data_IF_726316551040
#
_entry.id   IF_726316551040
#
_cell.length_a   1.000
_cell.length_b   1.000
_cell.length_c   1.000
_cell.angle_alpha   90.00
_cell.angle_beta   90.00
_cell.angle_gamma   90.00
#
_symmetry.space_group_name_H-M   'P 1'
#
loop_
_entity.id
_entity.type
_entity.pdbx_description
1 polymer ?
#
# COMPACT_ATOMS: atom_id res chain seq x y z
N UNK A 1 8.33 -5.64 -5.59
CA UNK A 1 6.81 -6.39 -5.55
C UNK A 1 6.30 -5.76 -7.12
N UNK A 2 5.44 -6.97 -7.73
CA UNK A 2 4.49 -6.43 -9.00
C UNK A 2 3.23 -5.67 -8.87
N UNK A 3 2.93 -4.63 -8.88
CA UNK A 3 1.26 -4.13 -8.57
C UNK A 3 0.33 -5.69 -9.27
N UNK A 4 -0.37 -5.53 -8.66
CA UNK A 4 -1.85 -6.09 -9.03
C UNK A 4 -2.84 -5.24 -9.44
N UNK A 5 -3.52 -4.30 -8.57
CA UNK A 5 -4.28 -3.43 -9.02
C UNK A 5 -4.00 -2.02 -9.35
N UNK A 6 -4.95 -1.70 -9.90
CA UNK A 6 -4.99 0.05 -9.91
C UNK A 6 -6.19 0.07 -9.80
N UNK A 7 -6.04 1.52 -8.92
CA UNK A 7 -7.22 1.70 -7.69
C UNK A 7 -7.40 3.61 -8.54
N UNK A 8 -8.81 3.69 -8.97
CA UNK A 8 -8.92 5.19 -9.77
C UNK A 8 -9.74 5.75 -8.32
N UNK A 9 -9.96 7.26 -7.83
CA UNK A 9 -10.64 7.41 -7.08
C UNK A 9 -11.93 8.85 -8.59
N UNK A 10 -13.08 7.86 -8.51
CA UNK A 10 -14.17 8.31 -9.70
C UNK A 10 -14.90 9.73 -8.61
N UNK A 11 -15.18 9.71 -6.93
CA UNK A 11 -15.88 10.61 -6.56
C UNK A 11 -15.25 10.95 -5.07
N UNK A 12 -15.88 12.09 -4.77
CA UNK A 12 -15.49 11.95 -2.89
C UNK A 12 -16.67 13.04 -2.51
N UNK A 13 -17.63 12.27 -1.50
CA UNK A 13 -18.52 13.03 -0.78
C UNK A 13 -18.20 13.27 0.74
N UNK A 14 -17.95 13.94 1.36
CA UNK A 14 -18.09 13.79 2.96
C UNK A 14 -16.99 12.72 2.99
N UNK A 15 -17.86 11.33 3.91
CA UNK A 15 -16.97 10.35 4.39
C UNK A 15 -17.58 9.34 3.71
N UNK A 16 -17.84 9.03 2.37
CA UNK A 16 -17.88 8.51 1.28
C UNK A 16 -17.11 8.48 -0.11
N UNK A 17 -16.45 7.68 -0.56
CA UNK A 17 -15.47 7.38 -1.15
C UNK A 17 -16.19 6.25 -2.53
N UNK A 18 -16.09 7.05 -4.10
CA UNK A 18 -15.94 5.72 -4.66
C UNK A 18 -14.86 5.86 -5.98
N UNK A 19 -15.04 4.92 -6.21
CA UNK A 19 -13.83 4.17 -7.30
C UNK A 19 -13.92 3.07 -7.99
N UNK A 20 -12.96 2.90 -8.63
CA UNK A 20 -12.78 1.83 -9.31
C UNK A 20 -11.04 1.28 -9.10
N UNK A 21 -11.21 -0.59 -8.97
CA UNK A 21 -10.50 -1.27 -9.01
C UNK A 21 -10.29 -2.10 -10.25
N UNK A 22 -9.31 -1.76 -11.03
CA UNK A 22 -8.92 -2.73 -11.70
C UNK A 22 -7.46 -3.73 -11.60
N UNK A 23 -7.83 -5.04 -12.49
CA UNK A 23 -6.85 -5.92 -11.72
C UNK A 23 -6.01 -5.74 -12.79
N UNK A 24 -4.80 -5.66 -12.67
CA UNK A 24 -4.11 -5.22 -13.56
C UNK A 24 -3.06 -6.07 -14.03
N UNK A 25 -2.93 -7.40 -13.12
CA UNK A 25 -1.80 -8.46 -13.02
C UNK A 25 -2.76 -10.16 -12.58
N UNK A 26 -2.08 -11.00 -13.79
CA UNK A 26 -3.37 -12.31 -13.25
C UNK A 26 -3.03 -12.79 -11.80
N UNK A 27 -2.12 -12.35 -11.34
CA UNK A 27 -1.84 -12.76 -9.46
C UNK A 27 -2.05 -12.49 -8.54
N UNK A 28 -3.21 -11.20 -8.98
CA UNK A 28 -4.48 -10.70 -8.40
C UNK A 28 -5.49 -11.61 -7.66
N UNK A 29 -5.54 -12.64 -8.64
CA UNK A 29 -6.79 -13.93 -8.55
C UNK A 29 -8.53 -13.05 -8.69
N UNK A 30 -8.79 -12.58 -7.71
CA UNK A 30 -9.83 -12.04 -7.46
C UNK A 30 -9.68 -10.34 -7.32
N UNK A 31 -11.15 -9.81 -6.85
CA UNK A 31 -11.09 -8.93 -6.41
C UNK A 31 -11.39 -8.66 -5.36
N UNK A 32 -10.64 -7.98 -4.38
CA UNK A 32 -11.14 -7.59 -3.01
C UNK A 32 -12.36 -7.52 -2.30
N UNK A 33 -12.30 -8.08 -1.20
CA UNK A 33 -13.83 -8.20 -0.16
C UNK A 33 -13.98 -7.73 0.69
N UNK A 34 -12.57 -8.14 1.39
CA UNK A 34 -12.24 -7.71 2.69
C UNK A 34 -12.04 -6.53 3.56
N UNK A 35 -12.30 -5.97 4.80
CA UNK A 35 -12.33 -4.83 5.02
C UNK A 35 -10.95 -3.77 5.24
N UNK A 36 -9.66 -5.20 5.59
CA UNK A 36 -8.04 -4.54 5.44
C UNK A 36 -8.22 -3.78 4.10
N UNK A 37 -8.03 -4.04 3.13
CA UNK A 37 -8.10 -3.89 1.79
C UNK A 37 -8.41 -2.33 1.54
N UNK A 38 -10.00 -1.71 2.00
CA UNK A 38 -9.85 -0.13 2.00
C UNK A 38 -9.27 0.85 2.95
N UNK A 39 -9.01 -0.01 4.39
CA UNK A 39 -8.23 0.89 4.98
C UNK A 39 -6.36 1.22 4.22
N UNK A 40 -6.03 -0.14 3.52
CA UNK A 40 -4.60 0.00 2.53
C UNK A 40 -5.27 0.89 1.54
N UNK A 41 -5.96 1.07 0.95
CA UNK A 41 -6.34 2.17 -0.07
C UNK A 41 -6.10 3.61 0.63
N UNK A 42 -6.71 3.98 1.61
CA UNK A 42 -6.89 4.95 2.22
C UNK A 42 -5.43 5.07 2.74
N UNK A 43 -4.48 4.32 3.56
CA UNK A 43 -3.41 4.68 4.04
C UNK A 43 -1.94 4.68 3.25
N UNK A 44 -1.75 3.69 2.16
CA UNK A 44 -0.79 3.84 0.77
C UNK A 44 -1.01 5.10 -0.10
N UNK A 45 -2.26 5.53 -0.43
CA UNK A 45 -2.48 6.88 -1.38
C UNK A 45 -1.74 8.10 -0.33
N UNK A 46 -1.94 7.96 1.08
CA UNK A 46 -1.74 9.03 1.98
C UNK A 46 -0.13 8.63 2.07
N UNK A 47 0.70 7.59 2.37
CA UNK A 47 2.18 7.39 2.83
C UNK A 47 2.47 7.63 0.61
N UNK A 48 2.15 7.42 -0.27
CA UNK A 48 2.74 7.92 -1.33
C UNK A 48 2.87 9.18 -1.74
N UNK A 49 1.98 9.94 -1.00
CA UNK A 49 1.46 11.36 -1.34
C UNK A 49 2.82 11.99 -0.45
N UNK A 50 3.41 11.25 0.76
CA UNK A 50 4.12 11.94 2.01
C UNK A 50 6.11 11.70 1.40
N UNK A 51 5.74 10.60 0.78
CA UNK A 51 6.76 9.79 0.32
C UNK A 51 7.78 10.44 -1.26
N UNK A 52 6.33 10.98 -1.95
CA UNK A 52 6.65 11.12 -3.65
C UNK A 52 6.88 9.69 -4.62
N UNK A 53 5.79 8.83 -3.79
CA UNK A 53 6.11 7.10 -4.45
C UNK A 53 5.05 7.09 -5.23
N UNK A 54 5.14 8.17 -6.66
CA UNK A 54 4.16 7.45 -7.45
C UNK A 54 4.84 7.32 -8.77
N UNK A 55 4.38 6.01 -9.33
CA UNK A 55 5.52 5.87 -10.67
C UNK A 55 4.86 6.18 -12.22
N UNK A 56 5.98 6.48 -12.43
CA UNK A 56 5.70 7.05 -14.08
C UNK A 56 6.14 5.85 -14.93
N UNK A 57 5.98 5.60 -15.97
CA UNK A 57 6.39 5.13 -17.03
C UNK A 57 5.54 3.17 -17.15
N UNK A 58 4.77 3.04 -16.93
CA UNK A 58 3.77 1.63 -17.06
C UNK A 58 3.11 1.68 -18.41
N UNK A 59 3.09 0.69 -18.66
CA UNK A 59 2.10 0.37 -20.12
C UNK A 59 0.73 0.75 -20.19
N UNK A 60 0.61 1.19 -19.02
CA UNK A 60 -0.99 1.44 -18.43
C UNK A 60 -1.04 2.99 -18.55
N UNK A 61 0.04 4.09 -18.33
CA UNK A 61 0.02 5.30 -17.84
C UNK A 61 1.02 5.25 -16.76
N UNK A 62 1.03 6.68 -16.06
CA UNK A 62 1.33 6.98 -14.80
C UNK A 62 0.22 7.20 -13.51
N UNK A 63 1.26 6.84 -12.75
CA UNK A 63 0.09 7.21 -11.52
C UNK A 63 -0.24 8.94 -11.69
N UNK A 64 -1.46 9.03 -11.25
CA UNK A 64 -2.35 10.72 -11.47
C UNK A 64 -2.47 10.91 -10.11
N UNK A 65 -1.52 12.49 -9.70
CA UNK A 65 -2.63 13.30 -9.23
C UNK A 65 -2.81 14.72 -9.53
N UNK A 66 -4.70 14.80 -9.08
CA UNK A 66 -5.36 15.98 -9.40
C UNK A 66 -4.57 17.21 -8.67
N UNK A 67 -3.17 17.21 -8.68
CA UNK A 67 -2.72 18.14 -7.53
C UNK A 67 -0.89 17.90 -8.00
N UNK A 68 0.03 19.07 -8.19
CA UNK A 68 1.20 18.29 -8.24
C UNK A 68 1.83 17.75 -6.63
N UNK A 69 2.73 17.64 -7.05
CA UNK A 69 3.68 16.60 -5.79
C UNK A 69 3.87 16.87 -4.88
N UNK A 70 4.49 18.02 -4.75
CA UNK A 70 5.12 18.65 -3.78
C UNK A 70 3.42 19.52 -3.00
N UNK A 71 2.27 19.68 -3.61
CA UNK A 71 0.78 20.21 -2.45
C UNK A 71 0.35 18.64 -2.05
N UNK A 72 0.88 17.62 -2.64
CA UNK A 72 0.13 16.42 -2.32
C UNK A 72 1.12 15.99 -0.75
N UNK A 73 2.42 16.27 -1.32
CA UNK A 73 3.06 16.29 -0.26
C UNK A 73 3.14 16.90 1.25
N UNK A 74 2.48 18.51 0.91
CA UNK A 74 2.08 18.95 1.98
C UNK A 74 0.81 18.56 2.69
N UNK A 75 0.05 18.18 1.96
CA UNK A 75 -1.41 17.63 2.53
C UNK A 75 -1.14 16.29 3.90
N UNK A 76 -0.07 15.16 2.98
CA UNK A 76 0.26 14.08 3.68
C UNK A 76 0.76 14.66 5.07
N UNK A 77 2.24 15.24 4.88
CA UNK A 77 2.81 15.95 5.98
C UNK A 77 1.77 16.75 7.43
N UNK A 78 1.14 17.57 6.78
CA UNK A 78 0.00 18.53 7.68
C UNK A 78 -1.14 17.42 7.92
N UNK A 79 -1.56 16.84 7.36
CA UNK A 79 -2.30 16.07 7.83
C UNK A 79 -3.03 15.74 9.04
N UNK A 80 -4.13 16.02 9.58
CA UNK A 80 -4.50 16.37 10.69
C UNK A 80 -4.40 14.60 11.36
N UNK A 81 -4.58 13.99 10.72
CA UNK A 81 -4.87 12.48 11.32
C UNK A 81 -3.34 11.29 10.40
N UNK A 82 -2.37 12.84 10.90
CA UNK A 82 -1.27 11.82 10.80
C UNK A 82 -0.26 10.94 11.50
N UNK A 83 -0.63 10.80 12.82
CA UNK A 83 0.21 10.11 14.05
C UNK A 83 -0.51 8.79 13.89
N UNK A 84 -2.47 8.49 13.62
CA UNK A 84 -3.07 7.47 13.12
C UNK A 84 -2.76 6.70 12.10
N UNK A 85 -2.49 7.34 10.99
CA UNK A 85 -2.04 6.93 9.55
C UNK A 85 -0.51 6.38 9.53
N UNK A 86 0.41 7.10 10.61
CA UNK A 86 1.78 6.55 10.73
C UNK A 86 1.48 5.26 11.48
N UNK A 87 0.60 5.11 12.69
CA UNK A 87 0.12 3.75 13.32
C UNK A 87 -0.20 2.63 11.87
N UNK A 88 -1.51 3.24 11.54
CA UNK A 88 -1.85 2.30 10.87
C UNK A 88 -1.00 1.48 9.63
N UNK A 89 -0.44 2.48 9.42
CA UNK A 89 0.92 1.64 8.19
C UNK A 89 2.14 1.49 9.11
N UNK A 90 2.47 1.01 10.48
CA UNK A 90 3.45 0.54 11.24
C UNK A 90 2.80 -0.90 11.58
N UNK A 91 1.57 -1.25 11.86
CA UNK A 91 0.68 -2.29 11.52
C UNK A 91 0.40 -3.14 10.15
N UNK A 92 0.43 -2.22 9.18
CA UNK A 92 0.65 -2.89 7.93
C UNK A 92 1.47 -3.54 7.40
N UNK A 93 2.80 -2.47 7.57
CA UNK A 93 3.90 -2.62 6.78
C UNK A 93 5.33 -3.23 8.00
N UNK A 94 4.77 -3.20 9.58
CA UNK A 94 6.12 -3.29 9.88
C UNK A 94 6.19 -1.88 10.50
N UNK A 95 6.65 -1.53 12.27
CA UNK A 95 7.22 -0.29 12.49
C UNK A 95 8.76 0.15 12.08
N UNK A 96 9.47 0.80 11.26
CA UNK A 96 10.10 1.46 10.95
C UNK A 96 11.49 2.13 11.72
N UNK A 97 12.31 1.62 12.03
CA UNK A 97 13.25 2.36 13.19
C UNK A 97 14.87 2.88 12.17
N UNK A 98 14.95 3.92 12.26
CA UNK A 98 16.28 4.16 11.57
C UNK A 98 17.41 3.61 12.77
N UNK A 99 18.28 3.50 11.51
CA UNK A 99 19.41 2.81 12.13
C UNK A 99 21.04 3.58 12.30
N UNK A 100 21.90 3.69 12.77
CA UNK A 100 23.06 4.14 12.25
C UNK A 100 23.74 3.87 11.42
N UNK A 101 24.72 4.11 10.67
CA UNK A 101 24.69 3.37 9.21
C UNK A 101 26.11 2.64 9.87
N UNK A 102 27.39 2.47 10.37
CA UNK A 102 27.23 1.51 11.55
C UNK A 102 26.64 0.03 11.67
N UNK A 103 25.52 0.20 12.28
CA UNK A 103 24.85 -0.54 12.81
C UNK A 103 24.23 -1.66 11.32
N UNK A 104 23.72 -0.80 10.37
CA UNK A 104 23.53 -1.61 9.19
C UNK A 104 24.74 -2.04 8.13
N UNK A 105 25.66 -0.91 8.58
CA UNK A 105 27.02 -2.24 7.75
C UNK A 105 27.23 -3.20 8.28
N UNK A 106 27.28 -3.58 9.52
CA UNK A 106 27.48 -4.73 10.06
C UNK A 106 26.58 -5.58 9.94
N UNK A 107 24.85 -5.50 10.03
CA UNK A 107 23.90 -6.07 9.34
C UNK A 107 24.31 -6.85 8.11
N UNK A 108 24.89 -5.86 6.90
CA UNK A 108 25.29 -6.33 5.64
C UNK A 108 26.33 -7.25 5.73
N UNK A 109 27.29 -6.85 6.45
CA UNK A 109 28.39 -7.91 6.34
C UNK A 109 27.92 -9.21 7.24
N UNK A 110 27.28 -9.25 8.14
CA UNK A 110 27.33 -10.51 8.93
C UNK A 110 26.11 -11.22 7.72
N UNK A 111 25.25 -10.61 6.77
CA UNK A 111 24.37 -12.13 5.99
C UNK A 111 25.28 -12.52 5.12
N UNK A 112 26.36 -11.42 4.71
CA UNK A 112 27.48 -11.55 3.57
C UNK A 112 28.27 -13.13 4.11
N UNK A 113 28.11 -13.61 5.07
CA UNK A 113 29.12 -14.45 6.22
C UNK A 113 28.20 -15.52 6.21
N UNK A 114 26.78 -15.15 6.86
CA UNK A 114 25.56 -16.36 6.72
C UNK A 114 24.60 -16.37 7.87
N UNK A 115 23.54 -17.48 7.70
CA UNK A 115 22.68 -17.06 8.96
C UNK A 115 23.13 -16.96 10.13
N UNK A 116 23.82 -17.63 10.68
CA UNK A 116 24.33 -17.27 12.11
C UNK A 116 24.89 -16.34 12.48
N UNK A 117 25.71 -15.60 11.60
CA UNK A 117 26.41 -14.37 11.75
C UNK A 117 25.53 -12.83 12.03
N UNK A 118 24.17 -13.66 11.07
CA UNK A 118 23.41 -12.25 11.05
C UNK A 118 22.45 -12.87 11.88
N UNK A 119 21.98 -13.79 12.23
CA UNK A 119 21.42 -14.13 13.50
C UNK A 119 21.53 -12.74 14.88
N UNK A 120 23.18 -13.55 15.31
CA UNK A 120 23.89 -12.56 16.65
C UNK A 120 23.43 -11.08 15.85
N UNK A 121 24.17 -10.98 15.08
CA UNK A 121 24.02 -9.26 14.74
C UNK A 121 22.88 -8.80 14.80
N UNK A 122 21.43 -9.31 14.37
CA UNK A 122 20.20 -9.09 14.38
C UNK A 122 19.58 -8.91 15.80
N UNK A 123 19.92 -10.00 17.08
CA UNK A 123 20.01 -9.61 18.06
C UNK A 123 20.33 -8.78 19.19
N UNK A 124 21.43 -8.47 18.74
CA UNK A 124 22.30 -7.21 18.90
C UNK A 124 21.53 -6.30 18.53
N UNK A 125 21.11 -6.01 17.67
CA UNK A 125 20.54 -5.04 16.88
C UNK A 125 19.39 -4.36 17.50
N UNK A 126 18.58 -5.88 17.51
CA UNK A 126 17.13 -5.78 18.08
C UNK A 126 17.26 -5.42 19.32
N UNK A 127 18.09 -5.55 20.34
CA UNK A 127 18.49 -5.01 21.56
C UNK A 127 18.64 -3.23 21.81
N UNK A 128 19.59 -3.09 21.00
CA UNK A 128 19.99 -1.65 20.79
C UNK A 128 18.46 -0.74 20.65
N UNK A 129 18.00 -1.45 19.75
CA UNK A 129 16.91 -0.59 19.09
C UNK A 129 15.24 -0.77 19.70
N UNK A 130 15.38 -1.91 20.68
CA UNK A 130 14.18 -2.10 21.63
C UNK A 130 13.50 -3.34 20.74
N UNK A 131 13.43 -3.65 19.12
CA UNK A 131 12.29 -4.01 18.93
C UNK A 131 13.16 -4.92 17.55
N UNK A 132 12.37 -5.95 17.72
CA UNK A 132 12.56 -7.72 16.55
C UNK A 132 12.37 -6.59 15.43
N UNK A 133 12.91 -7.50 14.56
CA UNK A 133 13.00 -6.98 13.00
C UNK A 133 12.93 -7.86 11.96
N UNK A 134 11.99 -7.99 10.84
CA UNK A 134 12.20 -8.79 9.38
C UNK A 134 13.02 -8.91 8.84
N UNK A 135 12.66 -7.16 8.67
CA UNK A 135 14.10 -6.99 6.92
C UNK A 135 14.60 -5.72 7.85
N UNK A 136 15.83 -5.70 6.58
CA UNK A 136 16.99 -4.18 7.27
C UNK A 136 16.79 -3.82 5.37
N UNK A 137 16.78 -2.39 5.66
CA UNK A 137 16.53 -1.63 4.26
C UNK A 137 17.78 -0.09 4.05
N UNK A 138 17.94 0.20 3.01
CA UNK A 138 18.33 1.51 2.92
C UNK A 138 17.75 2.23 1.94
N UNK A 139 17.48 3.16 2.10
CA UNK A 139 16.86 4.41 0.87
C UNK A 139 17.45 5.75 1.09
N UNK A 140 17.76 6.03 0.52
CA UNK A 140 18.45 7.76 -0.06
C UNK A 140 19.97 8.04 1.39
N UNK A 141 20.34 6.56 1.51
CA UNK A 141 21.60 6.90 2.20
C UNK A 141 21.73 6.39 3.71
N UNK A 142 20.10 6.33 3.89
CA UNK A 142 19.96 6.16 5.43
C UNK A 142 19.43 4.71 5.70
N UNK A 143 20.28 4.16 6.77
CA UNK A 143 19.38 2.72 7.32
C UNK A 143 18.43 2.89 7.84
N UNK A 144 17.25 1.92 7.88
CA UNK A 144 16.46 1.76 8.55
C UNK A 144 16.11 -0.03 8.68
N UNK A 145 15.64 -0.58 9.84
CA UNK A 145 14.98 -2.03 10.30
C UNK A 145 13.29 -1.46 10.09
N UNK A 146 13.11 -2.58 9.49
CA UNK A 146 11.36 -2.84 9.74
C UNK A 146 10.98 -3.94 10.89
N UNK A 147 10.04 -3.87 11.81
CA UNK A 147 9.39 -4.67 12.55
C UNK A 147 8.23 -5.92 11.97
N UNK A 148 8.32 -6.54 12.85
CA UNK A 148 6.54 -7.49 11.88
C UNK A 148 5.63 -6.27 11.78
N UNK A 149 4.81 -7.42 11.13
CA UNK A 149 3.07 -7.10 10.44
C UNK A 149 2.80 -7.45 11.96
N UNK A 150 1.30 -6.51 12.02
CA UNK A 150 0.48 -7.08 12.95
C UNK A 150 -0.87 -6.77 11.93
N UNK A 151 -1.05 -7.82 11.52
CA UNK A 151 -2.55 -7.50 10.23
C UNK A 151 -3.59 -8.43 11.13
N UNK A 152 -3.61 -8.55 12.36
CA UNK A 152 -4.96 -8.82 13.04
C UNK A 152 -5.30 -7.30 14.16
N UNK A 153 -3.77 -6.78 14.32
CA UNK A 153 -4.34 -5.33 14.69
C UNK A 153 -4.85 -4.19 13.69
N UNK A 154 -4.38 -4.82 12.76
CA UNK A 154 -4.70 -3.81 11.42
C UNK A 154 -5.89 -3.76 11.33
N UNK A 155 -6.76 -4.95 10.40
CA UNK A 155 -7.55 -5.20 10.78
C UNK A 155 -9.23 -4.86 11.73
N UNK A 156 -8.82 -4.99 12.94
CA UNK A 156 -9.11 -4.51 14.11
C UNK A 156 -9.26 -3.01 13.80
N UNK A 157 -8.37 -2.05 13.31
CA UNK A 157 -8.18 -0.37 13.06
C UNK A 157 -9.53 -0.17 11.84
N UNK A 158 -8.97 -1.26 11.26
CA UNK A 158 -10.54 -1.09 9.72
C UNK A 158 -11.60 -1.40 10.37
N UNK A 159 -11.86 -2.54 11.41
CA UNK A 159 -13.68 -1.92 11.98
C UNK A 159 -13.87 -0.68 12.58
N UNK A 160 -12.84 0.01 13.09
CA UNK A 160 -12.74 1.32 13.59
C UNK A 160 -13.00 2.30 12.94
N UNK A 161 -12.62 2.07 11.31
CA UNK A 161 -12.45 3.44 10.95
C UNK A 161 -14.00 2.81 9.73
N UNK A 162 -13.37 1.76 8.63
CA UNK A 162 -14.20 1.47 8.16
C UNK A 162 -15.95 1.32 8.48
N UNK A 163 -17.00 2.27 7.83
CA UNK A 163 -18.53 1.32 8.20
C UNK A 163 -18.67 0.87 7.22
N UNK A 164 -18.49 0.77 6.28
CA UNK A 164 -18.55 -0.37 4.87
C UNK A 164 -17.98 -0.09 3.50
N UNK A 165 -18.08 -1.46 2.97
CA UNK A 165 -17.23 -1.44 1.86
C UNK A 165 -18.21 -2.10 0.90
N UNK A 166 -18.56 -1.45 -0.15
CA UNK A 166 -19.42 -2.49 -1.14
C UNK A 166 -18.53 -2.56 -2.34
N UNK A 167 -18.59 -3.65 -2.91
CA UNK A 167 -17.98 -4.12 -4.26
C UNK A 167 -19.26 -4.31 -5.46
N UNK A 168 -18.94 -3.94 -6.16
CA UNK A 168 -20.10 -4.08 -7.60
C UNK A 168 -19.43 -5.25 -8.30
N UNK A 169 -20.53 -5.20 -9.16
CA UNK A 169 -20.80 -6.21 -10.17
C UNK A 169 -19.11 -6.43 -11.09
N UNK A 170 -18.59 -7.64 -11.64
CA UNK A 170 -17.45 -7.84 -11.87
C UNK A 170 -17.85 -7.07 -13.92
N UNK A 171 -16.65 -6.20 -14.32
CA UNK A 171 -16.47 -6.25 -15.98
C UNK A 171 -15.53 -6.63 -16.24
N UNK A 172 -15.52 -6.79 -17.88
CA UNK A 172 -14.28 -7.30 -18.34
C UNK A 172 -13.95 -8.86 -18.39
N UNK A 173 -14.82 -9.74 -17.83
CA UNK A 173 -15.05 -10.93 -17.25
C UNK A 173 -15.11 -11.65 -18.42
N UNK A 174 -14.00 -12.99 -18.66
CA UNK A 174 -13.18 -13.58 -18.06
C UNK A 174 -12.01 -12.69 -18.32
N UNK A 175 -11.15 -12.28 -17.85
CA UNK A 175 -9.71 -11.18 -17.73
C UNK A 175 -9.30 -12.15 -19.06
N UNK A 176 -8.46 -11.14 -19.99
CA UNK A 176 -7.95 -11.39 -21.40
C UNK A 176 -7.03 -12.39 -21.30
N UNK A 177 -6.40 -12.60 -20.41
CA UNK A 177 -5.37 -12.97 -20.14
C UNK A 177 -5.40 -14.77 -19.54
N UNK A 178 -6.97 -15.24 -19.30
CA UNK A 178 -7.42 -16.33 -19.70
C UNK A 178 -7.74 -16.84 -20.66
N UNK A 179 -7.70 -15.89 -21.74
CA UNK A 179 -8.17 -16.26 -23.43
C UNK A 179 -6.77 -17.03 -23.83
N UNK A 180 -6.85 -18.24 -24.31
CA UNK A 180 -5.38 -18.60 -25.51
C UNK A 180 -4.36 -17.76 -25.15
N UNK A 181 -3.06 -18.99 -25.66
CA UNK A 181 -2.01 -18.19 -25.73
C UNK A 181 -1.00 -16.88 -26.68
N UNK A 182 -2.42 -16.30 -27.44
CA UNK A 182 -1.63 -15.07 -28.22
C UNK A 182 -2.50 -13.68 -27.66
N UNK A 183 -2.95 -13.77 -26.44
CA UNK A 183 -3.88 -12.40 -26.24
C UNK A 183 -2.72 -11.14 -26.15
N UNK A 184 -3.05 -9.69 -26.82
CA UNK A 184 -2.88 -8.76 -26.67
C UNK A 184 -3.17 -8.07 -25.63
N UNK A 185 -2.41 -7.87 -24.40
CA UNK A 185 -2.70 -6.92 -23.29
C UNK A 185 -3.56 -5.34 -23.84
N UNK A 186 -4.84 -5.02 -23.16
CA UNK A 186 -5.18 -3.92 -23.66
C UNK A 186 -3.90 -2.88 -23.51
N UNK A 187 -4.49 -1.86 -24.32
CA UNK A 187 -3.89 -0.77 -24.45
C UNK A 187 -4.06 0.33 -23.27
N UNK A 188 -4.88 0.17 -22.61
CA UNK A 188 -5.81 1.38 -21.78
C UNK A 188 -6.68 0.43 -21.09
N UNK A 189 -6.73 0.85 -19.33
CA UNK A 189 -7.09 0.43 -18.90
C UNK A 189 -9.03 0.01 -18.84
N UNK A 190 -9.36 0.52 -19.58
CA UNK A 190 -10.77 0.87 -19.38
C UNK A 190 -11.14 -0.97 -20.29
N UNK A 191 -9.78 -1.88 -20.79
CA UNK A 191 -10.16 -3.20 -21.50
C UNK A 191 -9.82 -4.42 -20.50
N UNK A 192 -9.46 -3.58 -19.18
CA UNK A 192 -8.53 -4.61 -17.77
C UNK A 192 -9.73 -4.83 -16.91
N UNK A 193 -10.33 -5.96 -16.40
CA UNK A 193 -11.36 -6.15 -15.62
C UNK A 193 -11.20 -5.21 -14.24
N UNK A 194 -12.44 -4.57 -14.23
CA UNK A 194 -12.60 -4.16 -12.94
C UNK A 194 -13.88 -4.25 -12.21
N UNK A 195 -13.91 -3.45 -10.94
CA UNK A 195 -14.78 -3.21 -10.25
C UNK A 195 -15.45 -2.27 -9.89
N UNK A 196 -16.72 -1.24 -9.66
CA UNK A 196 -16.63 -0.07 -8.91
C UNK A 196 -16.91 -0.34 -7.75
N UNK A 197 -16.40 0.58 -6.87
CA UNK A 197 -16.37 0.34 -5.11
C UNK A 197 -17.27 1.25 -4.57
N UNK A 198 -17.69 1.47 -3.36
CA UNK A 198 -18.60 2.31 -2.29
C UNK A 198 -17.64 1.90 -1.14
N UNK A 199 -16.98 2.92 -0.37
CA UNK A 199 -16.25 3.28 0.59
C UNK A 199 -17.17 4.15 1.31
N UNK A 200 -17.70 3.87 2.59
CA UNK A 200 -17.56 5.25 3.49
C UNK A 200 -17.48 4.97 4.67
N UNK A 201 -16.50 6.00 5.40
CA UNK A 201 -15.67 5.46 6.72
C UNK A 201 -16.33 6.31 7.83
N UNK A 202 -16.56 5.94 9.16
CA UNK A 202 -17.00 6.65 10.12
C UNK A 202 -16.72 8.51 10.94
N UNK A 203 -15.52 8.84 9.83
CA UNK A 203 -15.21 9.48 10.00
C UNK A 203 -14.47 10.51 8.79
N UNK A 204 -14.72 11.79 7.89
CA UNK A 204 -14.32 12.16 6.80
C UNK A 204 -13.03 12.50 6.84
N UNK A 205 -12.54 12.81 7.95
CA UNK A 205 -10.91 13.01 8.06
C UNK A 205 -10.22 12.13 7.63
N UNK A 206 -10.69 10.27 7.57
CA UNK A 206 -9.76 9.58 7.27
C UNK A 206 -9.91 9.51 5.33
N UNK A 207 -10.41 10.09 4.79
CA UNK A 207 -10.21 10.28 3.15
C UNK A 207 -10.17 12.14 2.93
N UNK A 208 -9.51 12.66 3.92
CA UNK A 208 -9.25 13.77 3.47
C UNK A 208 -8.01 14.11 2.31
N UNK A 209 -7.35 13.12 2.64
CA UNK A 209 -6.36 13.31 1.68
C UNK A 209 -6.57 13.17 0.09
N UNK A 210 -7.81 11.88 -0.13
CA UNK A 210 -7.94 11.59 -1.09
C UNK A 210 -9.23 11.86 -2.01
N UNK A 211 -9.24 12.07 -3.70
CA UNK A 211 -9.33 13.38 -4.21
C UNK A 211 -10.11 12.57 -5.65
N UNK A 212 -11.04 12.96 -6.43
CA UNK A 212 -11.29 12.46 -7.40
C UNK A 212 -10.45 12.78 -8.59
N UNK A 213 -9.97 11.80 -9.37
CA UNK A 213 -9.06 11.91 -10.49
C UNK A 213 -7.56 11.38 -10.14
N UNK A 214 -7.19 10.75 -8.68
CA UNK A 214 -6.13 10.34 -8.50
C UNK A 214 -6.46 8.84 -8.96
N UNK A 215 -5.73 8.38 -9.44
CA UNK A 215 -5.57 6.87 -9.60
C UNK A 215 -4.05 6.43 -9.57
N UNK A 216 -3.42 5.21 -8.87
CA UNK A 216 -2.30 4.66 -8.65
C UNK A 216 -2.09 3.59 -8.98
N UNK A 217 -1.47 2.50 -9.47
CA UNK A 217 -0.78 1.23 -8.79
C UNK A 217 -0.36 0.38 -7.89
N UNK A 218 -0.76 -0.45 -7.50
CA UNK A 218 -0.37 -0.94 -5.95
C UNK A 218 -0.58 -2.12 -5.65
N UNK A 219 0.24 -3.03 -5.26
CA UNK A 219 0.46 -4.49 -5.04
C UNK A 219 -0.17 -4.98 -3.18
N UNK A 220 -1.25 -4.43 -3.37
CA UNK A 220 -1.74 -4.23 -2.29
C UNK A 220 -2.64 -5.67 -2.22
N UNK A 221 -2.53 -6.92 -1.47
CA UNK A 221 -3.42 -7.99 -1.38
C UNK A 221 -4.50 -7.92 0.04
N UNK A 222 -5.50 -7.87 -0.25
CA UNK A 222 -6.23 -8.53 0.23
C UNK A 222 -5.89 -9.46 1.80
N UNK A 223 -5.60 -9.50 2.97
CA UNK A 223 -5.42 -10.66 3.71
C UNK A 223 -5.70 -11.12 4.93
N UNK A 224 -7.00 -11.88 4.82
CA UNK A 224 -7.54 -12.66 6.28
C UNK A 224 -8.18 -13.89 5.12
N UNK A 225 -6.82 -14.81 4.13
CA UNK A 225 -7.83 -16.52 4.49
C UNK A 225 -7.43 -16.85 5.87
N UNK A 226 -7.77 -17.53 6.74
CA UNK A 226 -7.79 -18.96 7.03
C UNK A 226 -7.51 -19.92 6.70
#
# INVERSE_FOLDING_TARGET
MTDLYQISIDDKTDATLRGRIHMINPDAGLFPEELDFPLRIIIDAWHRMKHGYFFTGHHLGDDRLPMPRERAAAIATEHEMKEEFEECQALDEGAEVRIEPGDGAMLSAADAEGADAYEKASLRIAEKYGMQFRMRWMSNREWYIQGERDGEAFLDRAYGIINAFEVGEPHNMPPFWDADDDFVAPKTLDGYPYVEFTLTVRDARYLAHLSRGMHWATAIYGELED
#
